data_IF_115370504130
#
_entry.id   IF_115370504130
#
_cell.length_a   1.000
_cell.length_b   1.000
_cell.length_c   1.000
_cell.angle_alpha   90.00
_cell.angle_beta   90.00
_cell.angle_gamma   90.00
#
_symmetry.space_group_name_H-M   'P 1'
#
loop_
_entity.id
_entity.type
_entity.pdbx_description
1 polymer ?
#
# COMPACT_ATOMS: atom_id res chain seq x y z
N UNK A 1 -0.27 11.17 -3.11
CA UNK A 1 -1.61 9.94 -3.19
C UNK A 1 -2.38 11.23 -2.57
N UNK A 2 -4.14 10.93 -2.87
CA UNK A 2 -4.73 10.96 -1.95
C UNK A 2 -5.63 10.09 -2.05
N UNK A 3 -5.44 9.19 -0.72
CA UNK A 3 -6.55 8.06 -0.25
C UNK A 3 -7.38 8.18 1.09
N UNK A 4 -8.66 8.77 0.81
CA UNK A 4 -9.21 8.95 2.00
C UNK A 4 -10.15 7.63 1.94
N UNK A 5 -10.78 7.65 3.45
CA UNK A 5 -11.43 6.97 4.16
C UNK A 5 -12.74 6.32 3.24
N UNK A 6 -13.70 7.23 3.27
CA UNK A 6 -14.87 6.84 2.03
C UNK A 6 -14.23 6.79 0.60
N UNK A 7 -13.50 6.45 0.14
CA UNK A 7 -12.95 6.28 -1.07
C UNK A 7 -12.76 4.70 -0.98
N UNK A 8 -12.67 4.06 0.03
CA UNK A 8 -12.44 2.72 0.47
C UNK A 8 -13.77 1.87 0.22
N UNK A 9 -14.02 0.71 -0.54
CA UNK A 9 -14.83 -0.06 -0.76
C UNK A 9 -14.25 -1.33 0.00
N UNK A 10 -14.82 -1.55 1.15
CA UNK A 10 -14.64 -3.23 1.61
C UNK A 10 -15.38 -4.54 1.00
N UNK A 11 -16.26 -4.04 0.87
CA UNK A 11 -17.67 -4.83 0.61
C UNK A 11 -17.01 -5.56 -0.86
N UNK A 12 -16.99 -4.63 -2.05
CA UNK A 12 -16.48 -4.84 -3.42
C UNK A 12 -14.53 -4.85 -3.24
N UNK A 13 -14.11 -4.75 -2.48
CA UNK A 13 -12.44 -4.97 -2.48
C UNK A 13 -11.86 -4.02 -3.53
N UNK A 14 -12.51 -2.66 -3.44
CA UNK A 14 -12.27 -1.46 -4.06
C UNK A 14 -11.42 -0.11 -3.50
N UNK A 15 -10.36 0.02 -3.89
CA UNK A 15 -9.70 1.69 -3.80
C UNK A 15 -10.25 2.82 -4.59
N UNK A 16 -11.26 3.15 -4.41
CA UNK A 16 -11.67 4.07 -5.91
C UNK A 16 -10.82 5.28 -5.58
N UNK A 17 -9.65 5.92 -6.46
CA UNK A 17 -9.02 7.24 -6.92
C UNK A 17 -9.64 8.37 -7.86
N UNK A 18 -9.71 8.84 -7.26
CA UNK A 18 -10.98 9.62 -7.22
C UNK A 18 -10.32 11.56 -8.23
N UNK A 19 -8.77 11.41 -7.85
CA UNK A 19 -8.17 12.81 -8.53
C UNK A 19 -6.94 11.97 -9.18
N UNK A 20 -6.59 11.35 -10.02
CA UNK A 20 -4.98 10.59 -10.48
C UNK A 20 -4.51 11.97 -11.28
N UNK A 21 -2.80 11.53 -11.52
CA UNK A 21 -2.34 12.74 -12.29
C UNK A 21 -2.79 12.53 -13.44
N UNK A 22 -3.41 13.85 -13.76
CA UNK A 22 -4.79 14.16 -14.92
C UNK A 22 -5.94 14.14 -14.94
N UNK A 23 -6.23 14.05 -13.75
CA UNK A 23 -7.74 14.75 -13.11
C UNK A 23 -8.44 13.89 -13.50
N UNK A 24 -9.61 14.47 -12.83
CA UNK A 24 -11.15 13.31 -12.50
C UNK A 24 -11.45 12.66 -13.74
N UNK A 25 -11.29 13.09 -14.74
CA UNK A 25 -11.06 12.26 -16.09
C UNK A 25 -10.86 10.84 -16.21
N UNK A 26 -9.42 11.13 -15.37
CA UNK A 26 -8.73 9.67 -15.19
C UNK A 26 -9.21 8.91 -14.08
N UNK A 27 -10.41 8.92 -13.50
CA UNK A 27 -10.67 8.46 -12.19
C UNK A 27 -10.88 6.73 -12.43
N UNK A 28 -10.02 6.35 -11.18
CA UNK A 28 -10.11 4.77 -11.19
C UNK A 28 -10.14 3.74 -10.22
N UNK A 29 -10.60 2.56 -10.33
CA UNK A 29 -11.10 1.66 -9.48
C UNK A 29 -10.03 0.81 -9.12
N UNK A 30 -9.31 0.75 -7.96
CA UNK A 30 -8.28 -0.22 -7.97
C UNK A 30 -8.55 -2.02 -7.34
N UNK A 31 -8.31 -2.31 -7.74
CA UNK A 31 -8.94 -4.01 -6.99
C UNK A 31 -8.01 -4.30 -5.86
N UNK A 32 -8.42 -4.71 -4.63
CA UNK A 32 -7.65 -4.55 -3.62
C UNK A 32 -7.76 -6.53 -3.27
N UNK A 33 -6.35 -6.82 -3.21
CA UNK A 33 -6.67 -8.21 -2.50
C UNK A 33 -6.55 -8.64 -1.10
N UNK A 34 -6.45 -9.66 -0.34
CA UNK A 34 -6.81 -9.25 0.90
C UNK A 34 -5.62 -8.98 1.86
N UNK A 35 -4.32 -9.32 1.50
CA UNK A 35 -3.38 -8.57 1.94
C UNK A 35 -3.33 -7.20 1.90
N UNK A 36 -3.40 -6.70 0.94
CA UNK A 36 -3.81 -4.53 0.04
C UNK A 36 -4.40 -4.61 1.90
N UNK A 37 -6.01 -5.34 1.66
CA UNK A 37 -6.80 -4.78 2.50
C UNK A 37 -6.74 -4.83 4.14
N UNK A 38 -5.69 -5.88 4.23
CA UNK A 38 -4.78 -5.85 5.77
C UNK A 38 -4.41 -5.04 6.12
N UNK A 39 -3.34 -4.16 5.22
CA UNK A 39 -2.19 -3.09 5.01
C UNK A 39 -3.33 -1.86 5.15
N UNK A 40 -4.44 -1.54 4.12
CA UNK A 40 -5.31 -0.69 4.88
C UNK A 40 -5.92 0.14 6.04
N UNK A 41 -6.36 -1.33 6.66
CA UNK A 41 -7.28 -1.47 7.89
C UNK A 41 -6.08 -0.96 9.18
N UNK A 42 -4.35 -1.93 9.01
CA UNK A 42 -3.66 -1.62 9.31
C UNK A 42 -3.58 -0.05 9.51
N UNK A 43 -3.19 0.35 8.24
CA UNK A 43 -2.84 1.45 7.78
C UNK A 43 -4.16 2.49 9.18
N UNK A 44 -5.01 2.77 8.72
CA UNK A 44 -6.03 3.33 9.64
C UNK A 44 -5.92 2.99 10.93
N UNK A 45 -6.04 1.92 11.45
CA UNK A 45 -5.54 1.83 12.83
C UNK A 45 -4.48 2.86 13.41
N UNK A 46 -3.24 2.54 12.72
CA UNK A 46 -2.17 3.34 13.22
C UNK A 46 -2.16 4.93 13.03
N UNK A 47 -2.92 5.26 11.78
CA UNK A 47 -3.18 6.91 11.25
C UNK A 47 -4.46 7.05 12.79
N UNK A 48 -5.21 5.97 13.03
CA UNK A 48 -5.70 6.99 14.44
C UNK A 48 -5.61 7.03 15.65
N UNK A 49 -4.10 5.86 15.67
CA UNK A 49 -3.05 6.40 16.89
C UNK A 49 -2.15 7.42 17.00
N UNK A 50 -2.01 7.67 15.63
CA UNK A 50 -0.77 9.09 15.81
C UNK A 50 -1.49 10.31 15.22
N UNK A 51 -2.40 10.20 14.65
CA UNK A 51 -3.48 11.57 14.15
C UNK A 51 -4.54 11.69 14.43
N UNK A 52 -5.57 11.11 15.72
CA UNK A 52 -6.69 11.01 15.61
C UNK A 52 -7.70 11.81 14.72
N UNK A 53 -6.81 13.40 14.67
CA UNK A 53 -7.39 14.37 13.78
C UNK A 53 -7.75 14.60 12.95
N UNK A 54 -6.90 14.11 12.44
CA UNK A 54 -6.90 13.95 10.39
C UNK A 54 -7.59 12.17 10.36
N UNK A 55 -7.37 11.35 10.43
CA UNK A 55 -7.11 9.72 10.62
C UNK A 55 -9.03 10.00 10.36
N UNK A 56 -9.71 10.24 10.38
CA UNK A 56 -11.78 10.47 10.03
C UNK A 56 -11.44 10.58 8.43
N UNK A 57 -10.44 11.24 7.76
CA UNK A 57 -10.44 11.51 6.68
C UNK A 57 -9.45 10.87 5.91
N UNK A 58 -8.40 10.64 6.17
CA UNK A 58 -7.14 9.72 5.46
C UNK A 58 -6.75 8.39 6.15
N UNK A 59 -6.49 7.39 5.22
CA UNK A 59 -6.14 6.63 5.62
C UNK A 59 -4.65 6.25 6.10
N UNK A 60 -4.06 7.03 5.64
CA UNK A 60 -2.42 7.26 5.83
C UNK A 60 -2.40 8.57 6.42
N UNK A 61 -2.71 8.90 7.54
CA UNK A 61 -2.68 10.29 8.34
C UNK A 61 -1.23 10.68 8.27
N UNK A 62 -0.86 11.69 8.54
CA UNK A 62 0.59 12.36 8.78
C UNK A 62 0.54 14.06 8.93
N UNK A 63 1.72 14.17 9.45
CA UNK A 63 2.17 15.40 10.13
C UNK A 63 2.56 16.17 9.10
N UNK A 64 1.87 16.90 8.27
CA UNK A 64 2.00 17.73 6.92
C UNK A 64 0.95 18.62 7.12
N UNK A 65 1.30 19.69 6.10
CA UNK A 65 -0.34 20.81 6.16
C UNK A 65 -1.01 20.56 5.53
N UNK A 66 -1.26 19.57 4.49
CA UNK A 66 -3.05 18.56 4.35
C UNK A 66 -3.52 17.80 4.99
N UNK A 67 -2.57 17.19 6.07
CA UNK A 67 -2.76 16.10 7.37
C UNK A 67 -2.81 14.68 6.54
N UNK A 68 -1.95 14.57 5.63
CA UNK A 68 -2.07 13.17 5.09
C UNK A 68 -0.97 12.93 4.41
N UNK A 69 0.06 11.18 4.17
CA UNK A 69 1.00 11.53 3.64
C UNK A 69 1.15 11.89 2.01
N UNK A 70 2.43 12.82 1.98
CA UNK A 70 2.70 13.50 0.39
C UNK A 70 3.27 12.53 0.06
N UNK A 71 4.74 11.84 0.25
CA UNK A 71 5.28 11.56 -0.47
C UNK A 71 5.56 10.54 -0.09
N UNK A 72 6.07 9.22 -0.17
CA UNK A 72 6.21 8.26 0.53
C UNK A 72 8.22 7.60 0.29
N UNK A 73 8.68 8.47 1.01
CA UNK A 73 10.22 8.40 0.80
C UNK A 73 10.53 8.05 2.35
N UNK A 74 11.43 7.53 2.31
CA UNK A 74 12.47 6.63 3.50
C UNK A 74 13.47 7.57 3.05
N UNK A 75 14.63 8.11 4.56
CA UNK A 75 16.20 7.49 3.98
C UNK A 75 16.73 6.54 3.41
N UNK A 76 17.48 6.30 2.18
CA UNK A 76 17.81 5.53 1.46
C UNK A 76 18.80 4.26 2.22
N UNK A 77 19.32 4.75 3.28
CA UNK A 77 20.15 3.71 4.52
C UNK A 77 18.89 2.87 4.52
N UNK A 78 17.83 3.22 5.33
CA UNK A 78 16.66 2.34 5.70
C UNK A 78 16.07 1.99 4.58
N UNK A 79 15.69 2.29 3.86
CA UNK A 79 14.56 2.03 2.54
C UNK A 79 15.27 2.39 1.43
N UNK A 80 15.90 1.57 0.23
CA UNK A 80 17.00 1.71 -0.88
C UNK A 80 15.92 2.11 -1.96
N UNK A 81 14.67 1.83 -2.05
CA UNK A 81 13.46 2.10 -3.39
C UNK A 81 12.81 3.06 -3.00
N UNK A 82 12.25 4.27 -3.55
CA UNK A 82 11.21 5.15 -3.54
C UNK A 82 9.80 4.52 -4.38
N UNK A 83 8.78 5.06 -4.56
CA UNK A 83 7.47 4.60 -4.89
C UNK A 83 7.77 4.14 -6.13
N UNK A 84 8.52 4.96 -7.65
CA UNK A 84 8.69 4.83 -8.80
C UNK A 84 9.06 3.33 -8.61
N UNK A 85 10.31 2.83 -7.97
CA UNK A 85 10.91 2.21 -8.02
C UNK A 85 10.26 0.43 -7.61
N UNK A 86 9.40 0.74 -6.17
CA UNK A 86 8.32 0.07 -5.69
C UNK A 86 7.13 -0.31 -7.05
N UNK A 87 6.94 0.63 -8.01
CA UNK A 87 5.65 0.55 -8.76
C UNK A 87 6.42 0.02 -10.42
N UNK A 88 7.93 -0.14 -10.15
CA UNK A 88 8.59 -0.76 -11.41
C UNK A 88 8.79 -2.58 -10.77
N UNK A 89 9.17 -2.39 -9.83
CA UNK A 89 9.00 -3.89 -9.03
C UNK A 89 7.74 -4.76 -8.97
N UNK A 90 6.83 -3.93 -8.87
CA UNK A 90 5.34 -4.29 -9.07
C UNK A 90 5.06 -4.46 -10.22
N UNK A 91 5.88 -4.36 -11.25
CA UNK A 91 5.32 -4.27 -12.60
C UNK A 91 6.14 -5.62 -13.09
N UNK A 92 7.10 -6.22 -12.34
CA UNK A 92 8.46 -7.33 -12.98
C UNK A 92 8.08 -8.06 -12.39
N UNK A 93 7.55 -8.23 -10.83
CA UNK A 93 7.07 -9.44 -10.36
C UNK A 93 5.38 -9.57 -11.03
N UNK A 94 5.05 -8.91 -11.62
CA UNK A 94 3.83 -9.50 -11.94
C UNK A 94 3.61 -10.48 -13.13
N UNK A 95 4.74 -9.69 -14.35
CA UNK A 95 5.63 -10.29 -15.08
C UNK A 95 5.56 -12.16 -14.72
N UNK A 96 6.80 -12.11 -13.64
CA UNK A 96 7.54 -13.21 -12.67
C UNK A 96 5.84 -14.04 -12.64
N UNK A 97 4.92 -13.84 -11.96
CA UNK A 97 3.78 -14.53 -11.56
C UNK A 97 3.19 -14.46 -12.75
N UNK A 98 3.36 -14.36 -13.81
CA UNK A 98 2.38 -15.09 -15.14
C UNK A 98 1.64 -14.11 -15.30
N UNK A 99 1.04 -12.65 -14.70
CA UNK A 99 0.45 -11.82 -15.58
C UNK A 99 0.33 -11.24 -16.53
N UNK A 100 -0.57 -11.57 -17.57
CA UNK A 100 -0.31 -10.72 -18.76
C UNK A 100 -0.37 -9.14 -18.66
N UNK A 101 0.40 -8.74 -19.90
CA UNK A 101 0.78 -7.44 -19.85
C UNK A 101 0.22 -6.38 -20.05
N UNK A 102 -1.11 -6.68 -20.07
CA UNK A 102 -2.95 -5.98 -20.65
C UNK A 102 -3.55 -6.30 -19.00
N UNK A 103 -3.05 -7.03 -18.16
CA UNK A 103 -3.61 -7.26 -16.78
C UNK A 103 -2.99 -6.40 -16.06
N UNK A 104 -1.36 -6.12 -16.13
CA UNK A 104 -0.44 -5.30 -15.41
C UNK A 104 -0.99 -3.66 -15.68
N UNK A 105 -1.20 -3.27 -16.91
CA UNK A 105 -1.43 -1.96 -17.59
C UNK A 105 -2.74 -1.67 -16.70
N UNK A 106 -3.60 -3.02 -16.99
CA UNK A 106 -4.85 -2.70 -16.26
C UNK A 106 -4.90 -1.91 -14.72
N UNK A 107 -4.15 -2.79 -14.28
CA UNK A 107 -3.72 -2.80 -12.59
C UNK A 107 -2.92 -1.78 -12.06
N UNK A 108 -2.21 -1.28 -12.96
CA UNK A 108 -1.12 0.13 -12.88
C UNK A 108 -1.85 1.07 -13.44
N UNK A 109 -3.10 1.17 -13.34
CA UNK A 109 -3.53 2.56 -14.38
C UNK A 109 -2.83 2.91 -15.45
N UNK A 110 -2.12 2.11 -16.22
CA UNK A 110 -1.41 2.59 -17.68
C UNK A 110 -2.44 2.56 -18.67
N UNK A 111 -2.93 3.49 -19.19
CA UNK A 111 -3.52 3.27 -20.34
C UNK A 111 -3.61 1.93 -21.49
N UNK A 112 -4.29 1.11 -21.87
CA UNK A 112 -4.37 -0.04 -22.75
C UNK A 112 -3.38 0.87 -24.01
N UNK A 113 -2.72 0.08 -24.85
CA UNK A 113 -2.73 0.50 -26.16
C UNK A 113 -3.96 0.48 -26.70
N UNK A 114 -4.53 0.94 -27.58
CA UNK A 114 -5.75 0.87 -28.28
C UNK A 114 -6.78 1.51 -27.74
N UNK A 115 -7.69 2.20 -28.75
CA UNK A 115 -8.53 2.98 -28.28
C UNK A 115 -10.27 2.40 -27.45
N UNK A 116 -10.12 1.44 -27.07
CA UNK A 116 -11.22 0.25 -26.63
C UNK A 116 -10.81 -0.05 -25.38
N UNK A 117 -9.52 0.57 -24.28
CA UNK A 117 -9.43 0.38 -23.35
C UNK A 117 -10.32 0.76 -22.35
N UNK A 118 -11.13 1.34 -22.71
CA UNK A 118 -11.97 2.20 -21.55
C UNK A 118 -13.52 0.78 -21.15
N UNK A 119 -13.67 0.44 -22.69
CA UNK A 119 -15.08 -0.95 -22.53
C UNK A 119 -14.78 -1.80 -21.55
N UNK A 120 -13.29 -2.29 -21.64
CA UNK A 120 -12.66 -3.55 -21.38
C UNK A 120 -12.26 -3.29 -19.31
N UNK A 121 -11.51 -2.13 -19.18
CA UNK A 121 -11.71 -2.00 -17.43
C UNK A 121 -12.77 -1.73 -17.06
N UNK A 122 -13.95 -1.69 -17.54
CA UNK A 122 -15.43 -1.87 -16.26
C UNK A 122 -16.02 -3.44 -16.36
N UNK A 123 -15.94 -4.02 -17.33
CA UNK A 123 -16.11 -5.79 -17.78
C UNK A 123 -15.31 -6.44 -17.08
N UNK A 124 -14.23 -6.18 -16.87
CA UNK A 124 -12.69 -6.99 -16.56
C UNK A 124 -12.76 -6.89 -14.83
N UNK A 125 -13.05 -5.29 -14.00
CA UNK A 125 -13.00 -4.96 -13.28
C UNK A 125 -14.55 -5.43 -12.22
N UNK A 126 -15.27 -5.88 -13.04
CA UNK A 126 -16.79 -6.61 -12.38
C UNK A 126 -16.99 -7.86 -12.82
N UNK A 127 -16.23 -8.44 -13.66
CA UNK A 127 -15.95 -10.09 -14.09
C UNK A 127 -14.77 -10.74 -13.16
N UNK A 128 -14.33 -10.18 -11.72
CA UNK A 128 -13.56 -11.04 -10.77
C UNK A 128 -12.19 -10.91 -11.21
N UNK A 129 -11.65 -10.99 -12.74
CA UNK A 129 -10.74 -11.16 -13.08
C UNK A 129 -9.09 -10.90 -12.85
N UNK A 130 -9.26 -9.03 -12.50
CA UNK A 130 -8.47 -8.20 -12.18
C UNK A 130 -8.31 -8.44 -10.68
N UNK A 131 -9.27 -9.05 -9.75
CA UNK A 131 -9.00 -9.35 -8.59
C UNK A 131 -8.94 -10.70 -8.31
N UNK A 132 -8.66 -11.63 -8.97
CA UNK A 132 -8.12 -12.73 -8.79
C UNK A 132 -6.38 -12.51 -9.34
N UNK A 133 -6.36 -11.52 -10.73
CA UNK A 133 -5.01 -11.67 -10.94
C UNK A 133 -4.06 -10.77 -9.72
N UNK A 134 -4.83 -9.60 -8.92
CA UNK A 134 -4.00 -9.29 -7.58
C UNK A 134 -3.78 -10.23 -6.64
N UNK A 135 -4.28 -10.82 -6.41
CA UNK A 135 -4.90 -11.75 -5.27
C UNK A 135 -3.73 -12.20 -5.76
N UNK A 136 -3.32 -13.22 -6.83
CA UNK A 136 -2.39 -13.92 -7.00
C UNK A 136 -1.03 -13.60 -7.10
N UNK A 137 -0.63 -12.22 -7.43
CA UNK A 137 0.44 -11.23 -7.31
C UNK A 137 0.44 -11.12 -5.68
N UNK A 138 -0.35 -10.49 -4.92
CA UNK A 138 0.31 -10.23 -3.63
C UNK A 138 0.39 -11.52 -2.53
N UNK A 139 -0.01 -12.49 -3.03
CA UNK A 139 0.62 -13.95 -2.52
C UNK A 139 1.82 -14.49 -3.34
N UNK A 140 2.19 -13.69 -4.35
CA UNK A 140 3.17 -14.40 -5.21
C UNK A 140 4.51 -13.75 -4.59
N UNK A 141 4.34 -12.08 -4.26
CA UNK A 141 5.31 -11.06 -4.05
C UNK A 141 6.23 -11.71 -2.55
N UNK A 142 5.67 -12.43 -1.55
CA UNK A 142 6.35 -12.78 -0.45
C UNK A 142 6.96 -14.12 -0.68
N UNK A 143 6.35 -14.70 -1.22
CA UNK A 143 7.25 -16.36 -1.51
C UNK A 143 8.72 -16.05 -2.69
N UNK A 144 8.56 -15.13 -3.34
CA UNK A 144 9.73 -14.17 -4.56
C UNK A 144 10.22 -13.78 -3.35
N UNK A 145 10.30 -13.15 -2.01
CA UNK A 145 11.40 -12.38 -1.95
C UNK A 145 11.45 -13.39 -0.34
N UNK A 146 11.28 -14.57 -0.14
CA UNK A 146 11.33 -15.72 1.15
C UNK A 146 12.77 -15.89 0.99
N UNK A 147 13.73 -16.36 1.93
CA UNK A 147 14.48 -16.20 1.78
C UNK A 147 15.15 -18.17 1.54
N UNK A 148 16.41 -18.19 0.66
CA UNK A 148 16.46 -19.30 0.13
C UNK A 148 17.05 -20.26 1.70
N UNK A 149 16.52 -21.53 1.10
CA UNK A 149 16.75 -22.68 2.45
C UNK A 149 18.47 -22.52 2.70
N UNK A 150 18.47 -21.93 4.00
CA UNK A 150 19.86 -21.66 4.42
C UNK A 150 20.19 -20.22 5.03
N UNK A 151 19.21 -19.29 4.55
CA UNK A 151 19.59 -18.19 5.26
C UNK A 151 18.96 -17.59 5.94
N UNK A 152 19.64 -16.37 7.10
CA UNK A 152 19.28 -16.82 8.50
C UNK A 152 17.46 -16.08 8.41
N UNK A 153 16.82 -16.34 9.16
CA UNK A 153 15.28 -16.05 9.55
C UNK A 153 15.21 -14.30 9.76
N UNK A 154 14.50 -13.64 8.77
CA UNK A 154 13.63 -12.08 8.78
C UNK A 154 12.98 -12.41 9.83
N UNK A 155 13.60 -11.41 11.01
CA UNK A 155 12.78 -10.71 12.29
C UNK A 155 11.46 -10.45 11.53
N UNK A 156 10.34 -10.36 11.97
CA UNK A 156 8.90 -10.17 11.23
C UNK A 156 8.46 -8.69 11.94
N UNK A 157 8.96 -7.88 11.84
CA UNK A 157 8.95 -6.51 12.18
C UNK A 157 6.61 -6.12 12.23
N UNK A 158 6.13 -7.31 12.41
CA UNK A 158 4.92 -6.80 13.00
C UNK A 158 4.25 -6.67 14.30
N UNK A 159 4.19 -5.57 15.05
CA UNK A 159 3.76 -5.87 16.13
C UNK A 159 2.53 -6.38 16.04
N UNK A 160 1.83 -7.63 16.55
CA UNK A 160 0.56 -7.81 17.02
C UNK A 160 -0.34 -7.02 17.71
N UNK A 161 -1.20 -6.20 16.77
CA UNK A 161 -1.89 -5.11 17.23
C UNK A 161 -3.00 -5.73 17.62
N UNK A 162 -3.58 -6.43 18.80
CA UNK A 162 -4.82 -7.10 18.97
C UNK A 162 -6.02 -6.38 18.52
N UNK A 163 -6.69 -7.34 17.90
CA UNK A 163 -8.52 -6.18 17.71
C UNK A 163 -8.81 -5.43 19.21
N UNK A 164 -9.08 -4.14 18.89
CA UNK A 164 -9.69 -3.74 20.35
C UNK A 164 -10.67 -4.03 20.48
N UNK A 165 -11.58 -4.34 21.77
CA UNK A 165 -12.99 -4.50 21.74
C UNK A 165 -13.24 -2.65 22.16
N UNK A 166 -14.48 -2.95 22.32
CA UNK A 166 -15.32 -1.84 22.42
C UNK A 166 -15.17 -2.19 24.21
N UNK A 167 -14.59 -0.53 24.44
CA UNK A 167 -14.36 -0.16 25.89
C UNK A 167 -12.96 -0.14 26.49
N UNK A 168 -11.69 -0.77 25.75
CA UNK A 168 -10.01 -1.20 26.45
C UNK A 168 -9.83 0.31 26.10
N UNK A 169 -9.28 0.44 27.01
CA UNK A 169 -8.73 1.83 27.74
C UNK A 169 -7.76 2.41 26.44
N UNK A 170 -7.52 3.46 26.14
CA UNK A 170 -6.51 4.59 25.36
C UNK A 170 -4.52 4.41 25.51
N UNK A 171 -4.91 3.02 24.65
CA UNK A 171 -3.16 2.76 24.76
C UNK A 171 -2.59 3.64 24.00
N UNK A 172 -1.87 4.52 24.54
CA UNK A 172 -0.88 5.13 23.87
C UNK A 172 0.25 3.75 23.16
N UNK A 173 0.17 3.50 21.77
CA UNK A 173 0.79 2.55 21.26
C UNK A 173 1.72 2.72 20.25
N UNK A 174 2.72 3.70 20.42
CA UNK A 174 3.55 4.00 19.99
C UNK A 174 4.58 2.75 20.54
N UNK A 175 5.16 1.65 19.66
CA UNK A 175 6.44 0.97 19.90
C UNK A 175 7.30 1.55 20.43
N UNK A 176 8.45 1.29 21.33
CA UNK A 176 9.29 1.98 22.04
C UNK A 176 9.86 2.19 20.42
N UNK A 177 10.37 2.99 20.08
CA UNK A 177 11.46 3.66 18.63
C UNK A 177 11.73 2.93 18.78
N UNK A 178 12.95 1.54 17.75
CA UNK A 178 13.70 0.81 17.24
C UNK A 178 15.34 1.23 18.00
N UNK A 179 15.43 2.67 18.18
CA UNK A 179 15.90 3.52 18.45
C UNK A 179 16.45 3.74 19.57
N UNK A 180 15.75 3.38 20.68
CA UNK A 180 15.50 3.83 21.87
C UNK A 180 17.06 3.06 22.87
N UNK A 181 17.95 3.53 23.21
CA UNK A 181 19.15 2.74 23.54
C UNK A 181 19.88 2.85 22.38
N UNK A 182 19.51 2.60 20.92
CA UNK A 182 20.93 3.46 20.22
C UNK A 182 21.58 4.66 20.11
N UNK A 183 22.70 4.42 20.27
CA UNK A 183 24.08 5.28 19.87
C UNK A 183 23.70 5.96 18.51
N UNK A 184 23.32 7.14 18.16
CA UNK A 184 23.33 7.56 16.72
C UNK A 184 25.13 7.26 16.33
N UNK A 185 25.13 7.12 15.45
CA UNK A 185 26.51 7.29 15.11
C UNK A 185 27.01 8.70 14.50
N UNK A 186 27.59 9.06 15.35
CA UNK A 186 28.39 10.58 15.32
C UNK A 186 28.63 11.71 13.97
N UNK A 187 28.04 12.04 13.27
CA UNK A 187 28.15 12.96 12.03
C UNK A 187 29.67 13.28 11.67
N UNK A 188 30.20 12.69 10.78
CA UNK A 188 31.32 13.25 10.11
C UNK A 188 31.04 14.14 9.21
N UNK A 189 31.45 15.44 9.90
CA UNK A 189 31.31 16.68 8.58
C UNK A 189 31.70 16.23 7.43
N UNK A 190 31.17 16.32 6.53
CA UNK A 190 31.91 17.29 4.86
C UNK A 190 31.03 18.07 4.46
#
# INVERSE_FOLDING_TARGET
MQARVQDLDLRHRILHIPKPKGGAKRAFDTPLSRPMIHCQIWAMRVSRMLRPETAEEWIFAADSAPGHMIEHKDPRARLSKWGNDLRQSYRTLGQAAGLSEIDMHLLMNRGAPGANAGCITRAKLLGDHLRAAQEGLSEFIPRYGEPRRGDPPKERVRPNLPSRRIGDPPIDPTPPDPRFGKKLPRRRAF
#
